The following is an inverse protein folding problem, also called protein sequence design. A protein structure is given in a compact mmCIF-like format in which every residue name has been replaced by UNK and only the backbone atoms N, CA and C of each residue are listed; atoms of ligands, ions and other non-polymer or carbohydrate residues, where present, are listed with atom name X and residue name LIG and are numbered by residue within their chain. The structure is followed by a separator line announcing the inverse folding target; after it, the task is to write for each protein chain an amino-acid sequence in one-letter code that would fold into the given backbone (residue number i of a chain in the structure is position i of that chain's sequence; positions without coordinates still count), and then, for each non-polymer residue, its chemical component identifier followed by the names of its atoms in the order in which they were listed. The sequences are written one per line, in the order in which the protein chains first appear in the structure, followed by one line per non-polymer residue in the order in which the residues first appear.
data_IF_762637200871
#
_entry.id   IF_762637200871
#
_cell.length_a   1.000
_cell.length_b   1.000
_cell.length_c   1.000
_cell.angle_alpha   90.00
_cell.angle_beta   90.00
_cell.angle_gamma   90.00
#
_symmetry.space_group_name_H-M   'P 1'
#
loop_
_entity.id
_entity.type
_entity.pdbx_description
1 polymer ?
#
# COMPACT_ATOMS: atom_id res chain seq x y z
N UNK A 1 21.08 -19.59 18.16
CA UNK A 1 21.71 -18.67 17.72
C UNK A 1 21.21 -17.47 18.05
N UNK A 2 20.99 -16.69 19.06
CA UNK A 2 20.32 -15.31 19.37
C UNK A 2 20.84 -14.52 18.58
N UNK A 3 19.87 -13.67 17.69
CA UNK A 3 20.04 -12.57 16.85
C UNK A 3 20.35 -11.21 17.75
N UNK A 4 21.35 -11.02 18.37
CA UNK A 4 21.21 -9.81 19.07
C UNK A 4 20.90 -8.10 18.70
N UNK A 5 21.43 -8.19 17.38
CA UNK A 5 20.83 -6.94 16.08
C UNK A 5 21.16 -7.51 15.31
N UNK A 6 20.00 -6.74 14.32
CA UNK A 6 19.32 -6.79 13.20
C UNK A 6 19.39 -5.52 12.64
N UNK A 7 20.06 -4.99 11.51
CA UNK A 7 19.95 -3.56 10.97
C UNK A 7 18.79 -3.24 10.45
N UNK A 8 17.76 -4.04 10.30
CA UNK A 8 16.68 -4.23 9.34
C UNK A 8 15.24 -4.44 10.33
N UNK A 9 15.63 -4.17 11.60
CA UNK A 9 14.47 -4.20 12.53
C UNK A 9 13.72 -2.93 12.24
N UNK A 10 12.17 -2.48 12.51
CA UNK A 10 11.35 -1.69 12.10
C UNK A 10 11.59 -1.01 13.56
N UNK A 11 11.66 0.22 13.17
CA UNK A 11 11.91 1.59 14.33
C UNK A 11 10.77 1.92 14.93
N UNK A 12 9.89 2.18 14.19
CA UNK A 12 8.48 2.31 14.25
C UNK A 12 7.01 1.62 14.00
N UNK A 13 5.91 1.96 14.40
CA UNK A 13 4.94 0.99 14.01
C UNK A 13 3.82 2.14 13.73
N UNK A 14 2.80 1.89 12.45
CA UNK A 14 2.13 3.03 11.60
C UNK A 14 1.00 2.16 12.57
N UNK A 15 -0.16 2.89 13.03
CA UNK A 15 -1.70 3.21 13.23
C UNK A 15 -2.48 3.29 12.36
N UNK A 16 -2.97 2.72 11.64
CA UNK A 16 -3.28 3.20 10.15
C UNK A 16 -4.79 2.98 10.66
N UNK A 17 -5.47 3.69 10.12
CA UNK A 17 -6.93 4.08 10.23
C UNK A 17 -7.64 4.57 8.56
N UNK A 18 -8.98 4.39 8.03
CA UNK A 18 -9.26 4.81 6.69
C UNK A 18 -10.13 6.16 6.93
N UNK A 19 -9.97 7.28 6.86
CA UNK A 19 -10.86 8.55 7.18
C UNK A 19 -11.80 8.08 6.93
N UNK A 20 -12.65 7.47 6.20
CA UNK A 20 -14.13 7.76 6.18
C UNK A 20 -14.59 6.68 7.53
N UNK A 21 -13.72 6.15 8.41
CA UNK A 21 -14.00 4.85 9.20
C UNK A 21 -14.50 5.71 10.39
N UNK A 22 -15.20 5.26 11.40
CA UNK A 22 -15.06 5.11 13.04
C UNK A 22 -14.09 5.51 13.77
N UNK A 23 -12.95 5.91 14.50
CA UNK A 23 -11.87 5.30 14.94
C UNK A 23 -12.28 4.56 16.19
N UNK A 24 -13.63 4.93 16.78
CA UNK A 24 -13.96 4.03 18.10
C UNK A 24 -14.81 2.61 17.89
N UNK A 25 -14.64 2.43 16.43
CA UNK A 25 -15.26 1.30 15.96
C UNK A 25 -14.51 0.04 15.32
N UNK A 26 -13.26 1.24 14.84
CA UNK A 26 -12.41 -0.04 13.62
C UNK A 26 -11.02 0.26 14.74
N UNK A 27 -11.09 -0.95 14.66
CA UNK A 27 -9.06 -1.30 15.46
C UNK A 27 -7.81 -1.00 14.53
N UNK A 28 -7.25 -0.19 14.68
CA UNK A 28 -5.63 0.15 13.39
C UNK A 28 -5.11 -0.75 13.32
N UNK A 29 -5.19 -0.98 11.68
CA UNK A 29 -4.29 -1.78 11.22
C UNK A 29 -2.79 -0.90 11.40
N UNK A 30 -1.53 -2.04 12.58
CA UNK A 30 -0.56 -1.87 12.96
C UNK A 30 0.52 -2.27 11.78
N UNK A 31 1.41 -1.80 11.27
CA UNK A 31 1.98 -1.61 9.94
C UNK A 31 3.63 -1.50 10.61
N UNK A 32 4.67 -2.34 10.89
CA UNK A 32 5.94 -2.28 11.20
C UNK A 32 6.41 -1.45 10.32
N UNK A 33 7.37 -0.63 10.24
CA UNK A 33 8.16 0.28 9.12
C UNK A 33 9.49 1.19 10.20
N UNK A 34 10.29 1.15 8.46
CA UNK A 34 11.90 1.65 9.17
C UNK A 34 11.70 3.37 8.87
N UNK A 35 11.82 4.19 10.14
CA UNK A 35 12.03 5.25 9.64
C UNK A 35 12.67 5.82 8.33
N UNK A 36 13.94 5.69 8.32
CA UNK A 36 15.08 6.42 7.52
C UNK A 36 14.16 5.79 5.87
N UNK A 37 13.65 4.51 5.44
CA UNK A 37 13.08 3.82 4.16
C UNK A 37 11.64 4.88 4.06
N UNK A 38 10.67 5.05 5.56
CA UNK A 38 9.70 5.50 5.22
C UNK A 38 10.04 7.76 4.49
N UNK A 39 10.99 7.97 5.40
CA UNK A 39 11.02 9.43 5.10
C UNK A 39 11.84 9.62 3.78
N UNK A 40 12.57 8.04 3.29
CA UNK A 40 12.97 8.49 1.92
C UNK A 40 11.56 8.27 0.99
N UNK A 41 10.91 7.45 1.02
CA UNK A 41 10.17 7.04 0.44
C UNK A 41 9.05 8.11 0.26
N UNK A 42 8.30 8.67 1.13
CA UNK A 42 7.46 9.80 1.23
C UNK A 42 7.93 11.21 1.84
N UNK A 43 6.68 11.77 1.74
CA UNK A 43 6.91 13.67 2.06
C UNK A 43 6.30 13.78 3.06
N UNK A 44 5.00 13.19 3.45
CA UNK A 44 4.25 13.64 4.52
C UNK A 44 5.34 13.64 5.92
N UNK A 45 5.03 14.23 6.73
CA UNK A 45 5.43 14.93 7.97
C UNK A 45 4.97 14.10 8.54
N UNK A 46 5.06 13.04 9.94
CA UNK A 46 4.63 12.28 11.06
C UNK A 46 4.81 12.81 12.05
N UNK A 47 5.51 13.64 11.95
CA UNK A 47 6.28 14.28 13.22
C UNK A 47 6.36 12.85 14.12
N UNK A 48 7.25 12.37 13.93
CA UNK A 48 8.33 10.96 14.35
C UNK A 48 8.79 11.18 15.66
N UNK A 49 8.03 10.55 16.47
CA UNK A 49 8.80 10.73 18.01
C UNK A 49 10.28 10.24 18.18
N UNK A 50 11.21 10.80 19.12
CA UNK A 50 12.42 10.22 19.08
C UNK A 50 12.55 8.44 19.22
N UNK A 51 12.83 7.81 18.54
CA UNK A 51 13.30 6.17 19.11
C UNK A 51 13.93 6.65 20.20
N UNK A 52 13.33 5.61 21.14
CA UNK A 52 14.07 5.18 22.55
C UNK A 52 15.30 4.71 22.24
N UNK A 53 15.65 4.03 20.86
CA UNK A 53 16.84 3.37 20.35
C UNK A 53 17.15 3.42 19.43
N UNK A 54 17.73 4.01 17.96
CA UNK A 54 18.28 4.02 16.65
C UNK A 54 18.18 2.20 16.32
N UNK A 55 18.14 1.41 17.07
CA UNK A 55 17.93 0.20 16.90
C UNK A 55 17.35 -0.77 17.95
N UNK A 56 15.98 -0.88 17.76
CA UNK A 56 15.15 -1.78 18.39
C UNK A 56 16.00 -3.25 18.67
N UNK A 57 16.73 -3.28 20.04
CA UNK A 57 16.88 -4.25 20.97
C UNK A 57 16.03 -5.31 21.61
N UNK A 58 15.96 -6.65 20.91
CA UNK A 58 14.48 -7.55 21.55
C UNK A 58 15.09 -7.97 23.17
N UNK A 59 13.97 -7.68 23.59
CA UNK A 59 14.20 -7.97 25.62
C UNK A 59 13.87 -9.33 25.58
N UNK A 60 14.11 -10.61 26.25
CA UNK A 60 14.14 -11.42 26.42
C UNK A 60 12.89 -11.08 27.90
N UNK A 61 11.55 -11.59 27.64
CA UNK A 61 10.29 -11.89 29.17
C UNK A 61 9.98 -13.09 28.72
N UNK A 62 9.86 -13.20 30.30
CA UNK A 62 8.85 -14.62 30.26
C UNK A 62 7.95 -14.49 30.59
N UNK A 63 7.05 -15.68 29.87
CA UNK A 63 5.56 -15.26 29.62
C UNK A 63 4.90 -16.84 29.61
N UNK A 64 4.55 -17.36 30.77
CA UNK A 64 4.56 -18.40 32.03
C UNK A 64 5.50 -19.24 31.37
N UNK A 65 6.17 -20.47 31.21
CA UNK A 65 6.74 -21.51 30.78
C UNK A 65 7.81 -20.99 29.58
N UNK A 66 7.14 -19.85 28.97
CA UNK A 66 8.09 -20.20 27.77
C UNK A 66 8.97 -18.59 27.52
N UNK A 67 9.91 -18.32 27.13
CA UNK A 67 10.71 -17.21 26.94
C UNK A 67 10.54 -16.44 25.49
N UNK A 68 9.97 -15.34 25.51
CA UNK A 68 9.86 -14.98 24.21
C UNK A 68 10.34 -13.51 24.33
N UNK A 69 10.65 -12.78 22.83
CA UNK A 69 11.42 -12.26 22.76
C UNK A 69 10.43 -11.07 22.41
N UNK A 70 10.29 -9.51 23.49
CA UNK A 70 9.58 -8.29 22.92
C UNK A 70 10.89 -7.14 22.16
N UNK A 71 10.16 -6.51 21.61
CA UNK A 71 10.35 -5.33 21.17
C UNK A 71 9.31 -3.87 21.47
N UNK A 72 10.01 -2.53 22.16
CA UNK A 72 8.79 -1.54 22.07
C UNK A 72 9.30 -0.76 21.11
N UNK A 73 8.60 -0.21 20.20
CA UNK A 73 8.31 0.66 19.23
C UNK A 73 7.41 1.67 19.35
N UNK A 74 8.05 2.82 19.25
CA UNK A 74 6.89 4.36 19.30
C UNK A 74 6.02 3.48 18.02
N UNK A 75 4.55 3.92 18.34
CA UNK A 75 3.37 4.38 17.43
C UNK A 75 3.07 5.11 16.91
N UNK A 76 2.65 5.56 15.98
CA UNK A 76 2.74 6.63 15.02
C UNK A 76 0.90 6.51 14.46
N UNK A 77 0.14 7.13 14.85
CA UNK A 77 -1.04 7.27 14.21
C UNK A 77 -0.98 7.72 12.89
N UNK A 78 -2.03 7.12 11.86
CA UNK A 78 -2.02 7.77 10.63
C UNK A 78 -3.52 7.75 9.70
N UNK A 79 -4.04 8.50 9.04
CA UNK A 79 -4.66 8.75 8.61
C UNK A 79 -4.99 8.39 7.09
N UNK A 80 -5.25 7.73 6.41
CA UNK A 80 -5.05 7.09 5.21
C UNK A 80 -6.19 7.18 4.17
N UNK A 81 -6.60 7.21 3.00
CA UNK A 81 -7.87 6.95 2.25
C UNK A 81 -8.26 5.95 1.89
N UNK A 82 -7.37 5.15 1.85
CA UNK A 82 -8.06 3.46 1.70
C UNK A 82 -6.74 2.44 2.23
N UNK A 83 -7.44 2.14 3.44
CA UNK A 83 -6.57 1.35 3.99
C UNK A 83 -5.58 -0.26 3.44
N UNK A 84 -6.67 -1.09 2.54
CA UNK A 84 -6.33 -2.00 2.59
C UNK A 84 -5.17 -1.99 0.97
N UNK A 85 -5.06 -1.21 0.41
CA UNK A 85 -3.39 -0.64 -0.33
C UNK A 85 -2.89 -0.18 0.41
N UNK A 86 -2.48 0.30 1.51
CA UNK A 86 -1.57 1.13 2.36
C UNK A 86 -0.39 -0.31 2.39
N UNK A 87 -0.61 -1.63 2.86
CA UNK A 87 0.57 -2.54 2.59
C UNK A 87 1.59 -2.53 1.45
N UNK A 88 0.21 -2.70 0.20
CA UNK A 88 1.23 -2.47 -1.04
C UNK A 88 1.95 -1.75 -1.17
N UNK A 89 1.70 0.05 -0.95
CA UNK A 89 2.32 1.02 -0.99
C UNK A 89 3.75 1.10 -0.26
N UNK A 90 3.61 1.02 1.09
CA UNK A 90 4.53 0.56 1.76
C UNK A 90 5.64 -0.45 1.57
N UNK A 91 4.93 -1.49 1.17
CA UNK A 91 6.05 -1.85 0.53
C UNK A 91 7.50 -1.59 -0.68
N UNK A 92 6.49 -0.64 -1.49
CA UNK A 92 7.70 -0.68 -2.58
C UNK A 92 7.97 0.91 -2.36
N UNK A 93 7.03 1.42 -1.42
CA UNK A 93 7.65 3.31 -1.44
C UNK A 93 9.21 3.14 -0.60
N UNK A 94 9.17 1.96 0.92
CA UNK A 94 10.16 1.58 1.81
C UNK A 94 11.29 0.97 0.43
N UNK A 95 10.94 0.63 -0.20
CA UNK A 95 11.80 -0.06 -1.50
C UNK A 95 12.27 -1.83 -0.83
N UNK A 96 11.31 -2.25 -0.02
CA UNK A 96 11.70 -3.86 0.51
C UNK A 96 11.06 -4.61 -0.76
N UNK A 97 10.32 -4.38 -1.76
CA UNK A 97 10.53 -4.65 -3.26
C UNK A 97 10.65 -3.71 -4.12
N UNK A 98 11.06 -3.86 -4.96
CA UNK A 98 11.82 -3.37 -6.35
C UNK A 98 11.57 -3.78 -7.53
N UNK A 99 10.41 -4.67 -7.54
CA UNK A 99 10.01 -5.69 -9.10
C UNK A 99 8.83 -4.65 -9.65
N UNK A 100 8.72 -3.78 -10.21
CA UNK A 100 7.95 -3.21 -10.66
C UNK A 100 6.58 -3.86 -11.48
N UNK A 101 7.18 -4.81 -11.81
CA UNK A 101 6.59 -5.66 -13.35
C UNK A 101 5.39 -6.38 -12.00
N UNK A 102 5.78 -7.06 -10.86
CA UNK A 102 5.11 -7.93 -9.60
C UNK A 102 4.21 -6.71 -9.56
N UNK A 103 4.50 -5.14 -9.06
CA UNK A 103 3.31 -4.44 -9.03
C UNK A 103 2.81 -4.05 -9.99
N UNK A 104 2.63 -4.05 -11.02
CA UNK A 104 1.95 -4.15 -12.32
C UNK A 104 0.68 -5.65 -12.24
N UNK A 105 1.22 -6.50 -12.39
CA UNK A 105 0.40 -7.59 -12.16
C UNK A 105 -0.43 -7.34 -10.33
N UNK A 106 0.01 -6.96 -9.60
CA UNK A 106 -1.41 -6.56 -8.60
C UNK A 106 -2.00 -5.86 -9.18
N UNK A 107 -2.07 -4.47 -9.88
CA UNK A 107 -2.68 -3.67 -10.00
C UNK A 107 -3.76 -3.92 -11.34
N UNK A 108 -3.36 -5.26 -11.84
CA UNK A 108 -3.97 -5.27 -13.49
C UNK A 108 -3.68 -6.89 -13.83
N UNK A 109 -5.05 -7.51 -14.12
CA UNK A 109 -4.80 -8.66 -14.51
C UNK A 109 -3.93 -8.83 -15.99
N UNK A 110 -3.44 -10.06 -15.55
CA UNK A 110 -2.15 -10.33 -16.90
C UNK A 110 -2.53 -10.35 -17.93
N UNK A 111 -3.89 -10.71 -18.34
CA UNK A 111 -4.36 -10.54 -19.73
C UNK A 111 -4.15 -9.23 -20.49
N UNK A 112 -4.29 -8.24 -19.27
CA UNK A 112 -4.47 -6.60 -19.28
C UNK A 112 -3.02 -6.55 -19.33
N UNK A 113 -2.00 -6.27 -19.03
CA UNK A 113 -0.57 -6.22 -18.32
C UNK A 113 -0.09 -6.63 -19.95
N UNK A 114 -0.52 -7.72 -20.83
CA UNK A 114 0.65 -8.00 -21.79
C UNK A 114 -0.06 -7.61 -23.12
N UNK A 115 -0.87 -6.47 -23.21
CA UNK A 115 -1.25 -5.50 -23.77
C UNK A 115 -0.28 -4.46 -24.11
N UNK A 116 0.31 -3.85 -23.12
CA UNK A 116 1.49 -3.05 -22.61
C UNK A 116 1.66 -2.34 -23.82
N UNK A 117 2.49 -1.21 -23.97
CA UNK A 117 1.67 0.03 -23.93
C UNK A 117 0.52 0.41 -24.59
N UNK A 118 -0.07 -0.10 -24.91
CA UNK A 118 -1.62 0.14 -25.82
C UNK A 118 -2.61 0.11 -24.47
N UNK A 119 -3.09 1.22 -23.75
CA UNK A 119 -3.57 2.00 -22.79
C UNK A 119 -5.31 0.99 -23.64
N UNK A 120 -5.64 1.80 -24.97
CA UNK A 120 -7.21 1.31 -25.41
C UNK A 120 -7.46 -0.15 -25.35
N UNK A 121 -6.08 -0.91 -25.98
CA UNK A 121 -6.55 -2.34 -25.36
C UNK A 121 -6.37 -2.93 -24.39
N UNK A 122 -5.76 -2.24 -23.19
CA UNK A 122 -5.77 -2.38 -22.05
C UNK A 122 -7.13 -2.62 -21.23
N UNK A 123 -7.37 -1.03 -21.93
CA UNK A 123 -8.78 -0.77 -21.14
C UNK A 123 -10.23 -1.18 -21.66
N UNK A 124 -10.08 -2.00 -23.56
CA UNK A 124 -10.96 -2.76 -23.69
C UNK A 124 -10.87 -4.20 -23.02
N UNK A 125 -9.74 -5.64 -23.08
CA UNK A 125 -10.22 -6.20 -22.38
C UNK A 125 -10.40 -5.76 -20.79
N UNK A 126 -9.97 -5.33 -20.18
CA UNK A 126 -10.84 -5.00 -18.77
C UNK A 126 -12.09 -4.49 -19.10
N UNK A 127 -12.66 -3.44 -19.37
CA UNK A 127 -13.76 -3.97 -19.45
C UNK A 127 -14.89 -4.98 -19.75
N UNK A 128 -13.85 -5.74 -20.62
CA UNK A 128 -15.35 -7.39 -20.74
C UNK A 128 -15.32 -8.08 -19.57
N UNK A 129 -14.28 -8.03 -18.36
CA UNK A 129 -15.02 -8.62 -17.42
C UNK A 129 -15.86 -8.49 -16.47
N UNK A 130 -16.67 -9.56 -15.63
CA UNK A 130 -17.00 -9.31 -14.78
C UNK A 130 -17.25 -7.97 -13.82
N UNK A 131 -18.32 -7.33 -13.84
CA UNK A 131 -18.50 -6.21 -13.21
C UNK A 131 -18.36 -6.33 -11.41
N UNK A 132 -18.46 -7.50 -10.67
CA UNK A 132 -17.90 -7.53 -9.79
C UNK A 132 -16.20 -7.31 -9.16
N UNK A 133 -15.35 -8.22 -10.21
CA UNK A 133 -13.95 -7.92 -10.38
C UNK A 133 -13.43 -6.71 -11.19
N UNK A 134 -14.29 -6.13 -11.64
CA UNK A 134 -13.79 -4.17 -12.03
C UNK A 134 -13.85 -3.78 -11.31
N UNK A 135 -14.69 -3.52 -10.76
CA UNK A 135 -15.00 -2.52 -9.34
C UNK A 135 -13.99 -3.06 -8.26
N UNK A 136 -13.71 -4.20 -8.06
CA UNK A 136 -12.86 -4.91 -6.80
C UNK A 136 -11.27 -4.15 -7.40
N UNK A 137 -10.75 -3.61 -8.55
CA UNK A 137 -9.89 -3.46 -9.02
C UNK A 137 -9.66 -2.09 -9.24
N UNK A 138 -11.03 -1.34 -9.33
CA UNK A 138 -11.15 -0.30 -9.95
C UNK A 138 -10.56 0.20 -8.60
N UNK A 139 -11.63 0.00 -6.87
CA UNK A 139 -11.35 0.67 -5.94
C UNK A 139 -10.07 0.37 -4.99
N UNK A 140 -9.75 -0.85 -5.44
CA UNK A 140 -8.44 -0.68 -5.51
C UNK A 140 -7.34 0.12 -5.63
N UNK A 141 -7.45 0.06 -7.52
CA UNK A 141 -6.39 1.37 -8.15
C UNK A 141 -6.75 2.49 -7.43
N UNK A 142 -7.74 2.88 -7.47
CA UNK A 142 -8.21 4.42 -7.06
C UNK A 142 -7.72 4.68 -5.52
N UNK A 143 -8.11 3.55 -4.48
CA UNK A 143 -7.34 3.46 -3.42
C UNK A 143 -5.93 3.80 -3.07
N UNK A 144 -5.12 3.24 -3.76
CA UNK A 144 -3.80 3.57 -4.16
C UNK A 144 -3.39 4.40 -4.33
N UNK A 145 -4.01 5.06 -5.58
CA UNK A 145 -3.54 6.09 -6.23
C UNK A 145 -4.09 7.69 -5.15
N UNK A 146 -5.22 7.36 -4.42
CA UNK A 146 -5.42 8.13 -3.09
C UNK A 146 -4.11 8.16 -1.94
N UNK A 147 -4.19 6.91 -1.69
CA UNK A 147 -2.51 7.07 -1.00
C UNK A 147 -1.48 7.69 -1.42
N UNK A 148 -1.42 7.53 -2.67
CA UNK A 148 0.06 7.91 -3.36
C UNK A 148 -0.07 9.74 -2.66
N UNK A 149 -1.34 10.18 -3.57
CA UNK A 149 -1.52 11.56 -3.08
C UNK A 149 -1.36 11.83 -2.16
N UNK A 150 -2.11 11.30 -0.89
CA UNK A 150 -1.89 11.87 0.17
C UNK A 150 -0.56 11.73 1.36
N UNK A 151 0.22 10.45 1.22
CA UNK A 151 1.29 10.40 1.34
C UNK A 151 2.41 11.07 1.33
N UNK A 152 2.24 11.77 -0.26
CA UNK A 152 3.17 12.29 -0.94
C UNK A 152 4.23 11.58 -1.68
N UNK A 153 4.06 10.14 -2.34
CA UNK A 153 5.24 9.16 -2.65
C UNK A 153 5.69 10.05 -3.20
N UNK A 154 7.60 9.58 -3.25
CA UNK A 154 8.66 10.39 -4.09
C UNK A 154 9.20 9.74 -5.25
N UNK A 155 8.76 8.39 -5.25
CA UNK A 155 9.13 7.83 -6.41
C UNK A 155 8.82 7.72 -7.71
N UNK A 156 8.99 8.27 -8.67
CA UNK A 156 8.42 8.88 -10.18
C UNK A 156 8.00 7.45 -10.76
N UNK A 157 8.66 6.39 -10.43
CA UNK A 157 8.77 4.83 -11.34
C UNK A 157 7.39 4.34 -10.91
N UNK A 158 7.31 4.45 -9.71
CA UNK A 158 5.84 3.57 -8.54
C UNK A 158 4.80 4.44 -8.95
N UNK A 159 5.28 5.80 -8.66
CA UNK A 159 3.94 6.76 -9.25
C UNK A 159 3.28 6.51 -10.69
N UNK A 160 4.40 6.35 -11.83
CA UNK A 160 4.02 6.08 -13.40
C UNK A 160 3.20 4.66 -13.22
N UNK A 161 3.56 3.43 -13.08
CA UNK A 161 2.85 2.14 -12.84
C UNK A 161 1.23 2.47 -11.96
N UNK A 162 1.53 2.90 -11.00
CA UNK A 162 0.23 2.89 -10.92
C UNK A 162 -0.65 4.17 -11.36
N UNK A 163 0.02 5.28 -11.64
CA UNK A 163 -1.05 6.14 -12.68
C UNK A 163 -1.73 5.14 -14.00
N UNK A 164 -0.65 4.71 -14.45
CA UNK A 164 -1.12 4.00 -15.86
C UNK A 164 -2.28 3.13 -15.37
N UNK A 165 -1.82 2.01 -14.82
CA UNK A 165 -3.13 1.14 -14.03
C UNK A 165 -4.38 1.98 -13.73
N UNK A 166 -4.52 2.73 -13.10
CA UNK A 166 -5.64 3.88 -12.23
C UNK A 166 -6.02 4.26 -13.56
N UNK A 167 -5.50 5.02 -14.96
CA UNK A 167 -6.12 5.37 -15.77
C UNK A 167 -6.50 4.80 -16.72
N UNK A 168 -5.91 3.30 -16.99
CA UNK A 168 -6.58 2.07 -17.73
C UNK A 168 -7.83 1.79 -17.06
N UNK A 169 -8.23 1.34 -15.64
CA UNK A 169 -9.09 0.98 -15.00
C UNK A 169 -10.32 2.25 -15.11
N UNK A 170 -9.98 3.19 -14.77
CA UNK A 170 -10.88 4.65 -15.00
C UNK A 170 -11.47 4.44 -16.84
N UNK A 171 -10.62 4.24 -17.32
CA UNK A 171 -11.07 3.86 -19.34
C UNK A 171 -12.40 2.80 -19.15
N UNK A 172 -11.46 1.84 -18.46
CA UNK A 172 -12.50 0.42 -18.55
C UNK A 172 -13.77 0.33 -18.12
N UNK A 173 -13.92 1.33 -17.10
CA UNK A 173 -14.73 1.56 -16.18
C UNK A 173 -16.15 2.40 -17.24
N UNK A 174 -15.24 3.86 -17.97
CA UNK A 174 -16.69 4.24 -18.37
C UNK A 174 -16.64 3.52 -20.04
N UNK A 175 -16.13 2.71 -20.63
CA UNK A 175 -16.17 1.97 -21.77
C UNK A 175 -17.55 1.27 -21.28
N UNK A 176 -17.51 0.59 -20.07
CA UNK A 176 -18.13 0.00 -19.39
C UNK A 176 -19.76 0.37 -19.10
N UNK A 177 -19.96 1.89 -18.89
CA UNK A 177 -21.15 2.88 -18.04
C UNK A 177 -21.64 3.33 -19.70
N UNK A 178 -20.95 3.50 -20.81
CA UNK A 178 -21.35 3.96 -21.88
C UNK A 178 -22.14 2.76 -22.99
N UNK A 179 -21.61 1.13 -22.99
CA UNK A 179 -21.94 0.40 -23.59
C UNK A 179 -23.29 -0.32 -23.04
N UNK A 180 -23.52 0.00 -21.14
CA UNK A 180 -24.72 -0.31 -20.49
C UNK A 180 -25.72 0.64 -21.25
N UNK A 181 -25.21 1.80 -21.26
CA UNK A 181 -26.43 3.03 -22.00
C UNK A 181 -26.99 2.05 -23.75
N UNK A 182 -25.87 1.85 -24.00
CA UNK A 182 -26.35 1.44 -25.45
C UNK A 182 -27.92 0.58 -25.65
N UNK A 183 -28.09 -0.13 -24.32
CA UNK A 183 -28.83 -1.20 -24.34
C UNK A 183 -30.28 -1.32 -24.03
N UNK A 184 -30.25 0.11 -24.03
CA UNK A 184 -31.92 0.47 -23.57
C UNK A 184 -31.98 2.00 -24.73
#
# INVERSE_FOLDING_TARGET
MHVVCDARMPTHLLAATQSDQDPVKTSPLMLPIDRVLFERGFRIDLNFPPATSITPKPRSITVGDSQVLYVNLPVIPVNVPHLSSLALLLLYAMGLETNLNILAWKLLPVEVVEEFPNAAAMSTILSRRPQAEQESIYRHNQGLWKNILALGLNNARIIQVVQTAWNVTADARRVMLRNNLKQY
#
